data_IF_250829959357
#
_entry.id   IF_250829959357
#
_cell.length_a   1.000
_cell.length_b   1.000
_cell.length_c   1.000
_cell.angle_alpha   90.00
_cell.angle_beta   90.00
_cell.angle_gamma   90.00
#
_symmetry.space_group_name_H-M   'P 1'
#
loop_
_entity.id
_entity.type
_entity.pdbx_description
1 polymer ?
#
# COMPACT_ATOMS: atom_id res chain seq x y z
N UNK A 1 22.04 -9.07 -38.97
CA UNK A 1 21.13 -9.16 -37.46
C UNK A 1 22.03 -8.55 -36.32
N UNK A 2 23.01 -8.80 -35.88
CA UNK A 2 23.29 -8.66 -34.62
C UNK A 2 23.62 -6.80 -34.76
N UNK A 3 23.80 -6.39 -36.27
CA UNK A 3 24.50 -4.50 -35.78
C UNK A 3 22.64 -4.33 -35.99
N UNK A 4 21.67 -4.52 -36.31
CA UNK A 4 20.42 -3.58 -36.56
C UNK A 4 20.13 -3.95 -35.01
N UNK A 5 20.38 -5.44 -33.77
CA UNK A 5 19.99 -5.36 -33.05
C UNK A 5 20.16 -4.09 -31.80
N UNK A 6 21.78 -3.55 -32.21
CA UNK A 6 22.34 -3.06 -31.70
C UNK A 6 22.03 -1.73 -31.70
N UNK A 7 21.66 -1.59 -32.95
CA UNK A 7 21.17 0.02 -33.07
C UNK A 7 19.74 0.49 -32.75
N UNK A 8 18.55 -0.60 -32.91
CA UNK A 8 17.55 -0.14 -32.13
C UNK A 8 17.52 -0.21 -30.62
N UNK A 9 18.44 -0.88 -29.67
CA UNK A 9 18.83 -0.96 -28.19
C UNK A 9 19.23 0.22 -28.16
N UNK A 10 19.79 1.10 -29.18
CA UNK A 10 20.48 2.35 -28.55
C UNK A 10 19.75 3.33 -29.29
N UNK A 11 18.90 3.19 -30.26
CA UNK A 11 17.65 4.35 -30.31
C UNK A 11 16.74 4.36 -29.00
N UNK A 12 16.14 3.11 -28.42
CA UNK A 12 15.08 2.96 -27.24
C UNK A 12 16.11 3.47 -26.16
N UNK A 13 17.29 3.09 -26.08
CA UNK A 13 18.04 3.98 -24.93
C UNK A 13 18.06 5.63 -24.88
N UNK A 14 18.21 5.92 -26.53
CA UNK A 14 18.10 7.93 -26.55
C UNK A 14 16.97 8.12 -26.39
N UNK A 15 15.79 7.54 -26.90
CA UNK A 15 14.48 7.87 -26.82
C UNK A 15 13.89 7.96 -24.96
N UNK A 16 14.47 7.07 -24.35
CA UNK A 16 14.24 7.39 -22.77
C UNK A 16 15.27 8.72 -22.84
N UNK A 17 16.24 8.72 -22.82
CA UNK A 17 16.92 9.36 -22.20
C UNK A 17 16.64 10.89 -22.74
N UNK A 18 16.04 11.27 -23.74
CA UNK A 18 15.29 12.61 -24.19
C UNK A 18 14.11 12.60 -23.66
N UNK A 19 13.05 11.30 -23.56
CA UNK A 19 11.89 11.48 -22.64
C UNK A 19 12.14 12.30 -20.99
N UNK A 20 13.27 11.15 -20.66
CA UNK A 20 13.50 12.14 -19.19
C UNK A 20 13.81 13.42 -19.12
N UNK A 21 14.71 13.73 -20.31
CA UNK A 21 15.13 15.13 -20.13
C UNK A 21 14.23 16.29 -20.31
N UNK A 22 12.73 15.95 -20.84
CA UNK A 22 11.56 16.57 -21.29
C UNK A 22 10.73 16.98 -19.88
N UNK A 23 10.56 15.44 -19.58
CA UNK A 23 10.01 15.51 -17.64
C UNK A 23 10.91 16.26 -16.94
N UNK A 24 12.25 15.63 -16.85
CA UNK A 24 12.49 16.68 -15.76
C UNK A 24 12.74 18.23 -15.91
N UNK A 25 12.67 18.63 -17.35
CA UNK A 25 12.72 20.60 -17.44
C UNK A 25 11.20 20.77 -17.32
N UNK A 26 10.16 20.19 -17.77
CA UNK A 26 8.59 20.35 -16.96
C UNK A 26 8.45 20.21 -15.93
N UNK A 27 9.10 19.40 -15.05
CA UNK A 27 8.78 19.02 -13.48
C UNK A 27 9.69 20.44 -13.00
N UNK A 28 11.09 20.97 -13.19
CA UNK A 28 11.85 21.90 -12.95
C UNK A 28 10.98 23.35 -12.83
N UNK A 29 10.18 23.17 -14.06
CA UNK A 29 9.81 24.60 -14.49
C UNK A 29 8.16 24.71 -13.50
N UNK A 30 7.48 23.38 -13.28
CA UNK A 30 6.42 23.67 -12.22
C UNK A 30 6.80 23.81 -10.72
N UNK A 31 8.24 23.73 -10.38
CA UNK A 31 8.18 23.93 -8.94
C UNK A 31 9.36 25.06 -9.19
N UNK A 32 9.55 25.93 -9.87
CA UNK A 32 9.69 27.46 -9.97
C UNK A 32 8.52 28.29 -10.37
N UNK A 33 7.24 27.71 -10.25
CA UNK A 33 6.05 28.08 -10.17
C UNK A 33 5.01 28.46 -9.08
N UNK A 34 5.66 27.36 -8.34
CA UNK A 34 4.86 26.76 -6.75
C UNK A 34 5.93 27.82 -6.10
N UNK A 35 6.90 28.55 -6.29
CA UNK A 35 7.95 29.25 -5.51
C UNK A 35 7.41 31.05 -5.96
N UNK A 36 7.04 31.03 -6.74
CA UNK A 36 6.66 31.95 -7.24
C UNK A 36 5.09 33.05 -7.25
N UNK A 37 3.89 31.60 -6.77
CA UNK A 37 2.64 31.85 -6.31
C UNK A 37 2.38 31.55 -5.06
N UNK A 38 2.25 32.09 -4.01
CA UNK A 38 2.14 32.32 -2.67
C UNK A 38 0.36 32.07 -2.49
N UNK A 39 0.37 30.68 -2.23
CA UNK A 39 -1.20 30.33 -1.81
C UNK A 39 -1.20 30.36 -0.35
N UNK A 40 -2.13 30.81 0.14
CA UNK A 40 -2.44 30.79 1.40
C UNK A 40 -3.54 29.69 1.49
N UNK A 41 -3.64 29.22 2.58
CA UNK A 41 -4.47 28.83 3.30
C UNK A 41 -5.82 28.74 3.52
N UNK A 42 -7.08 27.74 2.89
CA UNK A 42 -8.25 27.35 2.94
C UNK A 42 -8.64 26.09 3.73
N UNK A 43 -9.41 26.23 4.47
CA UNK A 43 -9.47 24.65 5.66
C UNK A 43 -9.93 24.23 4.55
N UNK A 44 -10.31 22.73 4.99
CA UNK A 44 -10.91 21.52 4.90
C UNK A 44 -10.42 20.56 4.37
N UNK A 45 -9.38 19.35 4.65
CA UNK A 45 -8.97 18.00 3.73
C UNK A 45 -7.30 17.85 4.05
N UNK A 46 -7.58 16.78 4.67
CA UNK A 46 -6.01 16.13 4.87
C UNK A 46 -5.19 16.22 3.49
N UNK A 47 -3.99 16.87 3.94
CA UNK A 47 -3.26 17.01 2.52
C UNK A 47 -2.09 16.08 3.08
N UNK A 48 -1.75 15.28 2.00
CA UNK A 48 -0.12 14.42 2.37
C UNK A 48 1.01 15.03 2.10
N UNK A 49 1.05 16.58 2.43
CA UNK A 49 2.13 17.21 2.21
C UNK A 49 2.92 17.94 3.69
N UNK A 50 3.33 16.93 4.29
CA UNK A 50 4.18 17.13 5.23
C UNK A 50 5.30 15.76 5.35
N UNK A 51 5.96 15.67 4.58
CA UNK A 51 7.28 14.96 5.03
C UNK A 51 8.53 15.91 5.94
N UNK A 52 8.50 15.61 6.90
CA UNK A 52 9.77 16.24 7.49
C UNK A 52 10.93 16.57 6.86
N UNK A 53 11.12 18.09 5.99
CA UNK A 53 12.13 18.63 5.80
C UNK A 53 13.42 18.86 6.87
N UNK A 54 13.70 17.87 7.19
CA UNK A 54 14.78 17.53 7.89
C UNK A 54 15.62 16.30 7.98
N UNK A 55 15.76 15.77 6.30
CA UNK A 55 16.89 15.22 5.92
C UNK A 55 18.02 15.75 6.06
N UNK A 56 19.39 15.89 7.38
CA UNK A 56 20.12 16.43 7.21
C UNK A 56 20.91 16.16 5.62
N UNK A 57 21.46 17.21 4.89
CA UNK A 57 22.08 17.05 3.99
C UNK A 57 23.72 16.59 3.59
N UNK A 58 23.54 16.03 5.02
CA UNK A 58 25.31 15.06 5.12
C UNK A 58 25.17 13.34 4.26
N UNK A 59 24.03 13.38 3.96
CA UNK A 59 24.23 11.82 3.38
C UNK A 59 23.90 11.92 1.84
N UNK A 60 23.65 13.11 1.51
CA UNK A 60 23.18 12.68 0.20
C UNK A 60 24.08 12.60 -1.01
N UNK A 61 24.76 11.49 -0.97
CA UNK A 61 25.44 10.63 -1.58
C UNK A 61 24.91 10.13 -3.32
N UNK A 62 24.13 10.83 -3.83
CA UNK A 62 23.70 11.18 -4.69
C UNK A 62 22.60 10.07 -5.09
N UNK A 63 21.62 10.96 -4.41
CA UNK A 63 20.27 10.58 -5.27
C UNK A 63 20.34 10.74 -6.70
N UNK A 64 21.22 9.85 -7.26
CA UNK A 64 20.39 9.92 -9.04
C UNK A 64 19.66 8.41 -9.25
N UNK A 65 18.49 8.67 -9.15
CA UNK A 65 17.62 8.01 -10.18
C UNK A 65 17.55 6.70 -9.76
N UNK A 66 17.09 5.92 -8.44
CA UNK A 66 16.47 4.73 -8.78
C UNK A 66 15.43 4.16 -9.68
N UNK A 67 15.35 4.74 -11.20
CA UNK A 67 14.41 4.47 -12.08
C UNK A 67 14.01 2.92 -12.07
N UNK A 68 13.13 2.05 -12.25
CA UNK A 68 13.47 0.57 -11.64
C UNK A 68 13.82 0.29 -13.60
N UNK A 69 14.48 -0.57 -13.66
CA UNK A 69 14.76 -1.31 -15.03
C UNK A 69 13.79 -1.91 -15.33
N UNK A 70 13.65 -1.81 -17.47
CA UNK A 70 12.94 -2.79 -17.21
C UNK A 70 12.80 -4.45 -17.02
N UNK A 71 13.89 -4.66 -16.97
CA UNK A 71 13.75 -5.96 -16.08
C UNK A 71 13.18 -5.81 -14.16
N UNK A 72 13.51 -5.09 -13.46
CA UNK A 72 13.01 -4.90 -12.20
C UNK A 72 11.37 -4.77 -12.05
N UNK A 73 11.43 -4.10 -13.26
CA UNK A 73 9.84 -3.55 -13.49
C UNK A 73 8.70 -4.97 -13.73
N UNK A 74 9.57 -5.69 -14.85
CA UNK A 74 8.87 -7.44 -15.03
C UNK A 74 9.05 -8.30 -13.91
N UNK A 75 9.30 -7.79 -12.84
CA UNK A 75 9.49 -8.61 -11.28
C UNK A 75 8.37 -8.35 -10.79
N UNK A 76 8.09 -6.97 -10.54
CA UNK A 76 6.83 -6.61 -10.04
C UNK A 76 5.62 -6.67 -11.31
N UNK A 77 5.91 -6.27 -12.43
CA UNK A 77 4.62 -6.28 -13.57
C UNK A 77 3.69 -8.02 -12.88
N UNK A 78 4.53 -9.17 -12.85
CA UNK A 78 4.02 -10.49 -12.43
C UNK A 78 2.82 -10.23 -11.32
N UNK A 79 2.25 -9.25 -11.11
CA UNK A 79 1.11 -8.85 -9.66
C UNK A 79 0.00 -8.13 -10.37
N UNK A 80 -0.16 -7.68 -11.47
CA UNK A 80 -0.95 -7.22 -12.25
C UNK A 80 -1.68 -8.47 -12.99
N UNK A 81 -2.15 -9.77 -12.26
CA UNK A 81 -1.86 -10.98 -12.56
C UNK A 81 -3.43 -12.19 -13.25
N UNK A 82 -4.31 -11.80 -12.61
CA UNK A 82 -5.74 -12.30 -12.77
C UNK A 82 -6.59 -12.18 -13.72
N UNK A 83 -5.74 -12.90 -15.04
CA UNK A 83 -6.35 -12.85 -16.12
C UNK A 83 -5.57 -12.46 -17.46
N UNK A 84 -4.32 -11.80 -17.38
CA UNK A 84 -3.56 -11.11 -18.55
C UNK A 84 -2.28 -12.39 -18.80
N UNK A 85 -2.37 -13.07 -19.92
CA UNK A 85 -0.55 -13.38 -20.14
C UNK A 85 -0.09 -12.36 -20.50
N UNK A 86 1.47 -12.73 -20.21
CA UNK A 86 2.58 -12.24 -20.75
C UNK A 86 2.51 -11.27 -22.15
N UNK A 87 2.12 -11.96 -22.84
CA UNK A 87 1.63 -11.72 -24.46
C UNK A 87 0.96 -10.52 -23.93
N UNK A 88 -0.25 -10.51 -23.23
CA UNK A 88 -1.39 -9.30 -22.73
C UNK A 88 -0.77 -8.32 -22.14
N UNK A 89 0.28 -8.29 -21.62
CA UNK A 89 0.50 -7.23 -20.84
C UNK A 89 1.83 -6.73 -21.45
N UNK A 90 2.68 -7.36 -22.92
CA UNK A 90 3.39 -6.94 -23.81
C UNK A 90 2.71 -5.80 -24.46
N UNK A 91 1.32 -6.32 -25.39
CA UNK A 91 0.73 -5.36 -26.14
C UNK A 91 -0.10 -4.74 -25.16
N UNK A 92 -0.04 -4.46 -24.15
CA UNK A 92 -0.73 -3.05 -23.46
C UNK A 92 0.39 -2.22 -23.19
N UNK A 93 0.98 -2.65 -23.11
CA UNK A 93 3.13 -1.61 -22.92
C UNK A 93 3.06 -1.06 -24.79
N UNK A 94 3.03 -1.56 -25.42
CA UNK A 94 3.11 -1.72 -26.51
C UNK A 94 2.13 -0.29 -27.33
N UNK A 95 0.82 0.08 -26.65
CA UNK A 95 -0.17 1.04 -27.09
C UNK A 95 0.84 2.31 -27.12
N UNK A 96 2.12 2.85 -27.48
CA UNK A 96 2.90 3.48 -27.82
C UNK A 96 2.10 4.15 -28.76
N UNK A 97 1.71 5.84 -29.00
CA UNK A 97 2.12 7.09 -30.08
C UNK A 97 1.07 7.06 -31.23
N UNK A 98 -0.35 6.42 -30.64
CA UNK A 98 -1.28 7.10 -31.58
C UNK A 98 -2.67 7.91 -30.43
N UNK A 99 -2.55 9.24 -30.97
CA UNK A 99 -3.37 10.04 -30.37
C UNK A 99 -5.02 9.20 -30.28
N UNK A 100 -5.20 8.20 -29.20
CA UNK A 100 -6.51 7.46 -29.05
C UNK A 100 -7.35 8.78 -28.07
N UNK A 101 -8.38 8.83 -28.39
CA UNK A 101 -9.56 9.71 -27.89
C UNK A 101 -9.59 9.69 -26.20
N UNK A 102 -9.43 10.67 -25.64
CA UNK A 102 -9.47 10.44 -24.23
C UNK A 102 -10.49 9.90 -23.53
N UNK A 103 -10.70 9.17 -22.55
CA UNK A 103 -10.84 8.48 -21.94
C UNK A 103 -11.73 8.75 -20.42
N UNK A 104 -12.75 8.37 -20.53
CA UNK A 104 -13.50 9.42 -18.95
C UNK A 104 -13.38 8.20 -17.70
N UNK A 105 -12.81 8.28 -17.02
CA UNK A 105 -13.04 7.72 -15.60
C UNK A 105 -13.82 8.39 -14.55
N UNK A 106 -15.05 7.36 -14.47
CA UNK A 106 -15.94 8.14 -13.23
C UNK A 106 -15.75 7.48 -11.83
N UNK A 107 -15.53 8.37 -10.57
CA UNK A 107 -15.32 7.82 -9.24
C UNK A 107 -16.60 8.18 -9.17
N UNK A 108 -17.63 6.54 -9.36
CA UNK A 108 -18.94 7.10 -8.82
C UNK A 108 -19.39 6.48 -7.13
N UNK A 109 -18.15 6.14 -6.81
CA UNK A 109 -17.89 5.57 -5.37
C UNK A 109 -17.85 6.73 -4.53
N UNK A 110 -17.70 8.09 -5.20
CA UNK A 110 -16.82 9.14 -4.68
C UNK A 110 -16.17 8.80 -3.60
N UNK A 111 -14.98 7.83 -3.68
CA UNK A 111 -13.97 7.25 -3.62
C UNK A 111 -12.67 8.68 -2.81
N UNK A 112 -12.76 8.89 -1.68
CA UNK A 112 -11.16 9.95 -1.38
C UNK A 112 -9.89 9.07 -1.79
N UNK A 113 -10.26 8.92 -2.62
CA UNK A 113 -8.50 8.30 -3.04
C UNK A 113 -7.77 9.54 -3.67
N UNK A 114 -7.04 10.12 -2.69
CA UNK A 114 -5.82 11.09 -3.43
C UNK A 114 -4.92 10.21 -4.41
N UNK A 115 -4.82 8.86 -4.79
CA UNK A 115 -4.17 8.35 -5.39
C UNK A 115 -4.35 8.26 -6.96
N UNK A 116 -6.25 8.71 -6.96
CA UNK A 116 -6.45 8.58 -8.66
C UNK A 116 -6.57 10.04 -9.20
N UNK A 117 -5.96 11.30 -8.64
CA UNK A 117 -6.37 12.40 -9.06
C UNK A 117 -5.55 13.05 -10.12
N UNK A 118 -4.51 12.17 -10.44
CA UNK A 118 -3.63 13.17 -11.85
C UNK A 118 -3.35 11.62 -12.67
N UNK A 119 -3.60 11.93 -14.00
CA UNK A 119 -3.13 10.94 -14.50
C UNK A 119 -1.47 11.51 -15.77
N UNK A 120 -0.99 12.67 -15.05
CA UNK A 120 -0.17 13.50 -15.70
C UNK A 120 1.26 12.70 -15.49
N UNK A 121 1.77 11.62 -14.36
CA UNK A 121 2.70 10.99 -14.49
C UNK A 121 2.84 9.21 -15.21
N UNK A 122 1.10 9.20 -15.99
CA UNK A 122 1.22 7.58 -16.39
C UNK A 122 1.84 7.65 -17.83
N UNK A 123 2.38 6.74 -17.91
CA UNK A 123 3.09 6.74 -19.40
C UNK A 123 1.97 6.59 -20.76
N UNK A 124 1.75 7.44 -21.91
CA UNK A 124 1.07 7.32 -22.91
C UNK A 124 -0.37 6.57 -22.33
N UNK A 125 -1.13 7.40 -21.23
CA UNK A 125 -2.52 7.26 -21.47
C UNK A 125 -3.42 8.67 -21.08
N UNK A 126 -4.29 9.14 -22.30
CA UNK A 126 -4.95 10.37 -22.07
C UNK A 126 -6.34 9.91 -21.76
N UNK A 127 -6.78 9.83 -20.07
CA UNK A 127 -7.50 10.21 -19.38
C UNK A 127 -7.94 11.47 -18.03
N UNK A 128 -9.22 11.43 -18.03
CA UNK A 128 -10.09 12.51 -17.37
C UNK A 128 -10.85 11.82 -16.49
N UNK A 129 -10.86 12.26 -15.40
CA UNK A 129 -11.22 11.78 -14.18
C UNK A 129 -12.40 13.07 -13.82
N UNK A 130 -13.91 12.46 -13.99
CA UNK A 130 -14.68 12.79 -13.25
C UNK A 130 -15.74 12.29 -11.99
N UNK A 131 -16.73 13.02 -11.42
CA UNK A 131 -16.72 13.00 -10.18
C UNK A 131 -18.42 13.26 -10.35
N UNK A 132 -19.53 13.54 -11.48
CA UNK A 132 -20.35 13.64 -11.74
C UNK A 132 -20.92 12.60 -12.01
N UNK A 133 -22.25 11.84 -11.12
CA UNK A 133 -22.86 10.70 -11.69
C UNK A 133 -23.96 10.33 -12.47
N UNK A 134 -24.08 11.84 -12.76
CA UNK A 134 -25.69 12.01 -13.52
C UNK A 134 -24.64 11.55 -15.16
N UNK A 135 -23.09 11.52 -15.05
CA UNK A 135 -22.95 11.38 -16.25
C UNK A 135 -22.27 10.37 -16.78
N UNK A 136 -22.75 9.04 -15.89
CA UNK A 136 -22.29 7.74 -15.58
C UNK A 136 -22.44 6.66 -17.20
N UNK A 137 -23.49 7.47 -18.11
CA UNK A 137 -23.68 7.10 -19.17
C UNK A 137 -22.53 7.35 -20.67
N UNK A 138 -21.80 8.38 -20.15
CA UNK A 138 -20.35 9.03 -21.15
C UNK A 138 -19.17 8.13 -20.89
N UNK A 139 -19.46 7.46 -19.51
CA UNK A 139 -18.00 7.21 -18.75
C UNK A 139 -17.24 6.00 -19.50
N UNK A 140 -15.79 5.63 -19.98
CA UNK A 140 -15.31 4.15 -20.57
C UNK A 140 -15.08 3.60 -19.63
N UNK A 141 -14.70 4.26 -18.18
CA UNK A 141 -14.64 3.46 -16.91
C UNK A 141 -15.60 3.97 -15.93
N UNK A 142 -15.83 2.78 -14.89
CA UNK A 142 -17.17 3.26 -13.82
C UNK A 142 -16.00 2.53 -12.76
N UNK A 143 -15.90 4.18 -11.55
CA UNK A 143 -15.11 3.54 -10.36
C UNK A 143 -16.42 2.91 -9.19
N UNK A 144 -16.54 1.39 -8.85
CA UNK A 144 -17.80 1.38 -7.95
C UNK A 144 -17.13 1.17 -6.30
N UNK A 145 -17.86 1.31 -5.90
CA UNK A 145 -17.81 0.45 -4.23
C UNK A 145 -18.35 0.09 -4.19
N UNK A 146 -18.27 -0.90 -2.71
CA UNK A 146 -19.51 -2.45 -2.49
C UNK A 146 -20.99 -2.20 -2.65
N UNK A 147 -20.97 -0.88 -2.36
CA UNK A 147 -23.24 -0.90 -2.88
C UNK A 147 -23.83 0.27 -3.24
N UNK A 148 -22.45 1.04 -3.80
CA UNK A 148 -23.50 2.19 -4.91
C UNK A 148 -22.97 1.98 -6.50
N UNK A 149 -23.57 1.95 -7.47
CA UNK A 149 -23.46 1.26 -8.68
C UNK A 149 -24.59 1.96 -8.97
N UNK A 150 -24.62 2.04 -10.86
CA UNK A 150 -25.38 2.91 -11.33
C UNK A 150 -26.87 1.90 -11.74
N UNK A 151 -28.13 1.87 -11.53
CA UNK A 151 -28.97 1.41 -11.72
C UNK A 151 -30.04 1.67 -13.04
N UNK A 152 -29.02 1.16 -13.97
CA UNK A 152 -29.38 1.21 -15.33
C UNK A 152 -28.97 0.35 -16.11
N UNK A 153 -29.33 -0.22 -17.77
CA UNK A 153 -28.62 -1.11 -18.70
C UNK A 153 -27.50 -0.30 -18.93
N UNK A 154 -26.25 -0.65 -18.87
CA UNK A 154 -24.76 -0.55 -18.72
C UNK A 154 -24.26 -0.52 -20.65
N UNK A 155 -23.93 0.73 -20.72
CA UNK A 155 -23.34 0.55 -22.17
C UNK A 155 -22.59 -0.60 -22.57
N UNK A 156 -22.15 -1.21 -23.72
CA UNK A 156 -21.73 -2.34 -23.95
C UNK A 156 -20.19 -2.28 -24.01
N UNK A 157 -19.51 -0.80 -23.99
CA UNK A 157 -17.75 -1.14 -23.71
C UNK A 157 -17.27 -0.69 -22.22
N UNK A 158 -18.31 -0.33 -21.71
CA UNK A 158 -18.45 0.29 -20.42
C UNK A 158 -17.76 -0.54 -19.31
N UNK A 159 -16.56 -0.20 -18.65
CA UNK A 159 -16.10 -1.07 -17.98
C UNK A 159 -16.11 -0.65 -16.46
N UNK A 160 -16.74 -1.74 -15.73
CA UNK A 160 -16.99 -1.48 -14.18
C UNK A 160 -15.69 -2.06 -13.37
N UNK A 161 -15.24 -1.35 -12.61
CA UNK A 161 -14.21 -1.94 -11.23
C UNK A 161 -15.32 -1.45 -10.24
N UNK A 162 -14.74 -2.07 -9.28
CA UNK A 162 -14.72 -2.44 -7.82
C UNK A 162 -13.65 -1.99 -6.87
N UNK A 163 -13.92 -0.84 -6.63
CA UNK A 163 -13.11 -0.31 -4.79
C UNK A 163 -13.41 -0.90 -3.81
N UNK A 164 -12.43 -1.23 -3.01
CA UNK A 164 -12.60 -1.69 -1.55
C UNK A 164 -10.92 -2.25 -1.03
N UNK A 165 -11.11 -1.04 0.24
CA UNK A 165 -9.44 -1.26 0.94
C UNK A 165 -9.88 -1.67 2.32
N UNK A 166 -11.10 -1.79 2.60
CA UNK A 166 -11.52 -2.38 4.39
C UNK A 166 -11.76 -3.49 4.17
N UNK A 167 -11.98 -4.28 4.99
CA UNK A 167 -12.21 -5.95 5.56
C UNK A 167 -13.47 -5.94 5.19
N UNK A 168 -13.92 -7.55 4.76
CA UNK A 168 -14.62 -7.98 4.38
C UNK A 168 -15.82 -8.28 5.19
N UNK A 169 -15.15 -8.27 6.91
CA UNK A 169 -15.92 -8.12 7.66
C UNK A 169 -16.62 -6.51 7.99
N UNK A 170 -15.97 -5.73 7.31
CA UNK A 170 -16.70 -4.52 7.76
C UNK A 170 -17.51 -3.86 6.36
N UNK A 171 -16.97 -4.14 5.07
CA UNK A 171 -17.78 -3.79 3.90
C UNK A 171 -17.56 -4.68 2.91
N UNK A 172 -19.09 -5.34 2.85
CA UNK A 172 -19.90 -6.22 1.90
C UNK A 172 -19.93 -5.78 0.79
N UNK A 173 -19.42 -6.58 -0.47
CA UNK A 173 -20.18 -6.33 -2.04
C UNK A 173 -21.22 -6.92 -1.99
N UNK A 174 -22.10 -6.33 -2.74
CA UNK A 174 -23.66 -6.16 -3.01
C UNK A 174 -23.44 -7.32 -3.87
N UNK A 175 -24.44 -8.46 -3.86
CA UNK A 175 -24.61 -9.90 -4.44
C UNK A 175 -25.20 -9.43 -5.74
N UNK A 176 -25.74 -8.28 -6.15
CA UNK A 176 -25.85 -7.98 -7.38
C UNK A 176 -25.09 -7.48 -8.65
N UNK A 177 -24.07 -7.06 -7.68
CA UNK A 177 -22.33 -7.09 -8.60
C UNK A 177 -21.86 -7.99 -8.78
N UNK A 178 -22.25 -9.51 -8.40
CA UNK A 178 -21.57 -10.51 -8.40
C UNK A 178 -20.59 -11.10 -9.84
N UNK A 179 -21.46 -10.80 -10.66
CA UNK A 179 -20.77 -11.19 -12.14
C UNK A 179 -21.02 -9.77 -13.36
N UNK A 180 -21.20 -8.82 -12.33
CA UNK A 180 -20.74 -7.52 -13.20
C UNK A 180 -19.67 -6.67 -13.42
N UNK A 181 -18.73 -6.81 -12.49
CA UNK A 181 -17.74 -6.15 -12.79
C UNK A 181 -16.94 -6.33 -13.31
N UNK A 182 -15.81 -6.30 -14.30
CA UNK A 182 -14.83 -6.41 -14.95
C UNK A 182 -13.58 -6.52 -13.96
N UNK A 183 -13.25 -5.88 -13.18
CA UNK A 183 -11.56 -5.34 -12.54
C UNK A 183 -12.01 -5.07 -11.04
N UNK A 184 -10.99 -5.93 -10.48
CA UNK A 184 -10.94 -5.38 -8.96
C UNK A 184 -9.61 -4.38 -8.70
N UNK A 185 -9.71 -3.95 -7.28
CA UNK A 185 -8.91 -3.12 -7.30
C UNK A 185 -9.09 -3.27 -5.79
N UNK A 186 -8.13 -3.70 -4.57
CA UNK A 186 -7.71 -3.69 -3.33
C UNK A 186 -6.65 -4.19 -3.11
N UNK A 187 -6.28 -4.21 -1.23
CA UNK A 187 -5.16 -4.70 -0.58
C UNK A 187 -4.72 -6.47 -0.82
N UNK A 188 -6.23 -6.52 -1.11
CA UNK A 188 -5.67 -8.05 -1.61
C UNK A 188 -4.65 -8.74 -2.79
N UNK A 189 -3.86 -9.79 -2.80
CA UNK A 189 -2.95 -9.95 -3.91
C UNK A 189 -3.73 -10.54 -4.93
N UNK A 190 -4.55 -11.22 -4.81
CA UNK A 190 -5.36 -11.69 -5.92
C UNK A 190 -6.69 -10.74 -6.33
N UNK A 191 -6.25 -9.55 -6.43
CA UNK A 191 -7.29 -8.68 -7.10
C UNK A 191 -6.24 -8.33 -8.28
N UNK A 192 -7.24 -7.82 -9.32
CA UNK A 192 -6.80 -7.32 -10.27
C UNK A 192 -5.49 -5.92 -10.88
N UNK A 193 -5.59 -5.15 -9.84
CA UNK A 193 -5.26 -4.20 -9.24
C UNK A 193 -4.92 -4.34 -7.86
N UNK A 194 -3.64 -4.99 -7.38
CA UNK A 194 -3.45 -4.51 -6.25
C UNK A 194 -2.89 -3.36 -5.68
N UNK A 195 -3.46 -2.89 -4.60
CA UNK A 195 -3.43 -1.81 -3.82
C UNK A 195 -3.26 -1.85 -2.58
N UNK A 196 -2.02 -1.81 -2.02
CA UNK A 196 -1.76 -2.27 -0.56
C UNK A 196 -1.77 -0.84 -0.16
N UNK A 197 -1.96 -0.31 1.34
CA UNK A 197 -1.93 0.50 2.22
C UNK A 197 -0.57 1.50 1.80
N UNK A 198 0.74 0.17 1.85
CA UNK A 198 2.25 0.34 1.67
C UNK A 198 3.29 -0.91 1.44
N UNK A 199 4.36 -0.35 0.71
CA UNK A 199 5.04 -1.75 0.39
C UNK A 199 6.26 -1.32 1.01
N UNK A 200 7.12 -2.47 1.19
CA UNK A 200 8.62 -2.27 1.34
C UNK A 200 9.20 -2.48 -0.02
N UNK A 201 9.97 -1.88 -0.67
CA UNK A 201 10.66 -1.48 -1.69
C UNK A 201 12.62 -1.74 -1.64
N UNK A 202 12.87 -2.56 -1.59
CA UNK A 202 14.25 -3.36 -1.64
C UNK A 202 15.45 -2.49 -2.49
N UNK A 203 16.12 -1.83 -2.27
CA UNK A 203 17.43 -1.39 -3.16
C UNK A 203 17.59 -2.42 -4.03
N UNK A 204 18.15 -2.26 -5.16
CA UNK A 204 18.82 -2.62 -6.27
C UNK A 204 19.59 -3.89 -5.84
N UNK A 205 19.12 -4.85 -5.79
CA UNK A 205 20.04 -6.27 -6.20
C UNK A 205 21.32 -6.30 -5.91
N UNK A 206 21.87 -6.44 -4.30
CA UNK A 206 23.04 -6.96 -4.04
C UNK A 206 22.93 -8.07 -2.97
N UNK A 207 22.02 -8.29 -2.86
CA UNK A 207 21.73 -9.71 -1.88
C UNK A 207 21.11 -10.50 -2.32
N UNK A 208 21.62 -11.90 -2.28
CA UNK A 208 20.81 -12.46 -2.71
C UNK A 208 20.34 -13.32 -1.24
N UNK A 209 19.63 -14.72 -1.35
CA UNK A 209 18.43 -15.12 -0.33
C UNK A 209 19.47 -14.97 1.33
N UNK A 210 20.56 -15.53 1.19
CA UNK A 210 21.32 -15.57 2.12
C UNK A 210 22.21 -14.57 3.08
N UNK A 211 21.99 -13.43 2.86
CA UNK A 211 22.63 -12.12 3.44
C UNK A 211 22.22 -11.79 4.92
N UNK A 212 23.57 -12.63 5.55
CA UNK A 212 23.25 -12.22 6.91
C UNK A 212 22.67 -10.39 7.36
N UNK A 213 22.09 -10.88 8.33
CA UNK A 213 21.68 -9.33 9.23
C UNK A 213 22.48 -8.61 9.27
N UNK A 214 23.01 -7.67 8.99
CA UNK A 214 23.88 -6.51 8.93
C UNK A 214 23.37 -5.61 10.43
N UNK A 215 23.68 -5.72 11.55
CA UNK A 215 23.11 -4.55 12.37
C UNK A 215 22.80 -3.09 12.08
N UNK A 216 22.25 -2.46 12.05
CA UNK A 216 22.33 -0.77 11.90
C UNK A 216 23.17 -0.20 12.60
N UNK A 217 23.89 0.32 11.93
CA UNK A 217 25.14 1.48 12.12
C UNK A 217 24.65 1.85 13.47
N UNK A 218 23.09 2.82 13.61
CA UNK A 218 22.74 3.30 14.30
C UNK A 218 21.58 2.39 15.46
N UNK A 219 22.07 2.62 16.72
CA UNK A 219 21.26 1.82 18.21
C UNK A 219 20.29 2.65 18.34
N UNK A 220 18.83 1.67 17.38
CA UNK A 220 17.36 1.93 17.18
C UNK A 220 16.11 1.79 19.35
N UNK A 221 17.40 1.19 19.77
CA UNK A 221 16.69 1.23 21.28
C UNK A 221 17.65 2.44 21.80
N UNK A 222 17.99 3.16 21.49
CA UNK A 222 18.22 4.51 22.64
C UNK A 222 17.44 5.47 22.45
N UNK A 223 17.17 5.83 23.82
CA UNK A 223 15.75 6.85 25.10
C UNK A 223 15.00 6.17 24.43
N UNK A 224 14.61 4.90 24.08
CA UNK A 224 12.96 4.32 24.50
C UNK A 224 13.26 3.75 25.96
N UNK A 225 12.22 4.21 26.98
CA UNK A 225 12.11 3.62 28.36
C UNK A 225 10.66 3.19 28.10
N UNK A 226 10.01 2.82 27.16
CA UNK A 226 8.00 2.62 27.80
C UNK A 226 8.16 1.06 26.42
N UNK A 227 7.82 -0.01 27.02
CA UNK A 227 7.64 -0.98 26.35
C UNK A 227 7.11 -1.14 25.22
N UNK A 228 5.21 -0.79 25.49
CA UNK A 228 4.52 -1.42 24.49
C UNK A 228 3.28 -0.16 24.27
N UNK A 229 3.08 0.25 22.91
CA UNK A 229 2.06 1.02 22.80
C UNK A 229 0.97 0.74 22.08
N UNK A 230 -0.33 1.11 22.01
CA UNK A 230 -1.27 0.16 21.00
C UNK A 230 -2.48 1.87 20.75
N UNK A 231 -2.41 2.02 19.82
CA UNK A 231 -3.90 2.97 18.84
C UNK A 231 -5.11 2.03 18.48
N UNK A 232 -5.65 2.33 19.45
CA UNK A 232 -7.26 1.84 19.37
C UNK A 232 -8.31 2.34 19.57
N UNK A 233 -9.43 2.24 18.34
CA UNK A 233 -10.63 3.21 19.10
C UNK A 233 -11.98 2.31 18.57
N UNK A 234 -11.53 1.10 17.62
CA UNK A 234 -12.86 0.33 17.52
C UNK A 234 -12.37 -0.24 19.10
N UNK A 235 -13.55 -0.34 19.31
CA UNK A 235 -13.57 -1.63 20.91
C UNK A 235 -14.07 -2.85 20.96
N UNK A 236 -14.91 -2.73 19.95
CA UNK A 236 -15.72 -3.71 19.82
C UNK A 236 -15.20 -4.17 18.22
N UNK A 237 -14.03 -4.32 17.97
CA UNK A 237 -13.78 -5.27 16.36
C UNK A 237 -14.71 -6.69 16.13
N UNK A 238 -14.16 -6.89 14.90
CA UNK A 238 -15.23 -7.99 14.41
C UNK A 238 -13.82 -9.60 14.65
N UNK A 239 -12.76 -8.91 15.29
CA UNK A 239 -11.68 -9.91 15.17
C UNK A 239 -11.09 -9.64 16.87
N UNK A 240 -10.36 -10.38 17.23
CA UNK A 240 -9.72 -11.02 18.74
C UNK A 240 -8.87 -10.19 19.33
N UNK A 241 -8.36 -9.08 18.50
CA UNK A 241 -7.63 -8.33 19.35
C UNK A 241 -7.48 -7.46 20.78
N UNK A 242 -8.84 -7.26 20.77
CA UNK A 242 -9.24 -6.51 21.86
C UNK A 242 -9.16 -7.40 23.32
N UNK A 243 -9.41 -8.84 22.96
CA UNK A 243 -9.16 -9.89 24.16
C UNK A 243 -7.83 -10.39 24.51
N UNK A 244 -7.11 -10.66 23.16
CA UNK A 244 -5.76 -10.66 23.00
C UNK A 244 -4.88 -9.85 23.94
N UNK A 245 -5.16 -8.28 23.68
CA UNK A 245 -4.45 -7.39 23.95
C UNK A 245 -4.40 -7.27 25.44
N UNK A 246 -5.72 -7.15 26.10
CA UNK A 246 -6.26 -7.32 27.28
C UNK A 246 -5.28 -8.15 28.08
N UNK A 247 -4.91 -9.65 27.76
CA UNK A 247 -4.91 -10.86 28.47
C UNK A 247 -3.24 -10.15 27.93
N UNK A 248 -2.50 -9.67 27.02
CA UNK A 248 -1.03 -9.48 27.30
C UNK A 248 -0.53 -8.57 27.78
N UNK A 249 -1.64 -7.31 28.44
CA UNK A 249 -1.47 -6.25 29.37
C UNK A 249 -1.29 -7.25 30.84
N UNK A 250 -1.46 -8.61 31.33
CA UNK A 250 -1.49 -8.76 32.13
C UNK A 250 0.20 -9.25 32.42
N UNK A 251 0.86 -9.93 31.61
CA UNK A 251 2.43 -9.41 31.21
C UNK A 251 3.19 -8.99 31.15
N UNK A 252 2.91 -7.48 30.45
CA UNK A 252 3.65 -6.61 30.37
C UNK A 252 2.81 -5.14 29.49
N UNK A 253 3.52 -4.20 30.60
CA UNK A 253 2.78 -2.30 30.16
C UNK A 253 2.44 -2.59 28.89
N UNK A 254 1.34 -2.26 28.59
CA UNK A 254 0.95 -1.88 26.94
C UNK A 254 -0.04 -0.54 27.54
N UNK A 255 0.78 0.77 27.24
CA UNK A 255 0.21 1.92 26.94
C UNK A 255 -1.38 1.93 25.96
N UNK A 256 -2.73 1.99 26.18
CA UNK A 256 -3.71 2.05 25.09
C UNK A 256 -4.08 3.78 25.07
N UNK A 257 -4.00 3.93 23.06
CA UNK A 257 -3.83 5.56 23.22
C UNK A 257 -5.44 5.31 22.29
N UNK A 258 -6.48 6.25 22.38
CA UNK A 258 -7.67 6.01 21.54
C UNK A 258 -9.06 6.08 22.55
N UNK A 259 -9.90 5.71 22.20
CA UNK A 259 -11.44 5.49 23.29
C UNK A 259 -10.92 4.25 23.51
N UNK A 260 -10.43 3.38 23.44
CA UNK A 260 -10.62 2.04 23.95
C UNK A 260 -9.27 2.10 25.15
N UNK A 261 -8.65 2.95 25.55
CA UNK A 261 -7.53 3.41 26.16
C UNK A 261 -7.92 4.60 27.07
N UNK A 262 -7.02 4.76 28.33
CA UNK A 262 -6.92 6.37 29.14
C UNK A 262 -6.41 7.33 28.72
N UNK A 263 -5.52 7.20 27.23
CA UNK A 263 -4.38 8.04 27.20
C UNK A 263 -5.27 8.41 25.71
N UNK A 264 -4.61 9.41 25.20
CA UNK A 264 -5.07 10.64 23.85
C UNK A 264 -4.64 10.53 23.17
N UNK A 265 -5.13 10.77 22.18
CA UNK A 265 -3.82 11.45 20.46
C UNK A 265 -4.97 11.96 19.64
N UNK A 266 -5.22 13.02 19.96
CA UNK A 266 -6.04 13.77 18.59
C UNK A 266 -5.67 13.53 17.61
N UNK A 267 -6.63 13.47 16.47
CA UNK A 267 -6.42 13.37 15.26
C UNK A 267 -5.79 14.72 14.27
N UNK A 268 -6.03 15.45 15.03
CA UNK A 268 -5.56 17.09 14.27
C UNK A 268 -3.98 17.29 14.91
N UNK A 269 -3.11 16.40 15.72
CA UNK A 269 -1.86 16.09 15.46
C UNK A 269 -1.59 14.69 15.62
N UNK A 270 -2.26 13.87 14.67
CA UNK A 270 -1.77 12.36 14.93
C UNK A 270 -0.46 12.35 14.21
N UNK A 271 0.56 12.98 13.69
CA UNK A 271 1.59 12.77 13.17
C UNK A 271 2.83 12.95 14.34
N UNK A 272 2.23 13.85 15.27
CA UNK A 272 3.17 14.31 16.84
C UNK A 272 3.18 13.44 17.28
N UNK A 273 1.64 12.65 17.72
CA UNK A 273 1.66 11.31 18.39
C UNK A 273 2.83 10.19 17.70
N UNK A 274 2.68 9.92 16.75
CA UNK A 274 3.27 8.76 16.23
C UNK A 274 5.02 9.05 15.93
N UNK A 275 4.94 10.35 16.00
CA UNK A 275 6.50 11.00 16.37
C UNK A 275 6.81 10.79 17.48
N UNK A 276 6.34 10.66 18.31
CA UNK A 276 6.29 10.62 20.17
C UNK A 276 6.84 9.35 19.90
N UNK A 277 5.89 7.91 19.79
CA UNK A 277 5.62 7.09 19.94
C UNK A 277 7.38 6.29 19.54
N UNK A 278 7.68 6.54 18.59
CA UNK A 278 9.02 5.90 17.92
C UNK A 278 10.19 6.83 18.89
N UNK A 279 10.29 7.16 19.70
CA UNK A 279 10.65 8.03 20.39
C UNK A 279 10.82 7.42 22.16
N UNK A 280 9.77 6.76 22.34
CA UNK A 280 9.61 6.49 23.52
C UNK A 280 9.17 5.04 24.00
N UNK A 281 8.92 4.63 22.68
CA UNK A 281 8.68 3.08 23.16
C UNK A 281 9.01 2.15 21.74
N UNK A 282 9.43 0.80 22.56
CA UNK A 282 10.19 -0.43 22.02
C UNK A 282 9.10 -1.25 20.76
N UNK A 283 7.71 -1.25 21.21
CA UNK A 283 6.99 -1.84 20.47
C UNK A 283 5.42 -1.48 20.08
N UNK A 284 5.09 -1.56 18.90
CA UNK A 284 3.63 -1.35 18.94
C UNK A 284 2.66 -2.02 18.20
N UNK A 285 1.40 -2.37 19.00
CA UNK A 285 0.57 -3.77 18.66
C UNK A 285 -0.04 -3.06 17.39
N UNK A 286 0.33 -3.76 16.05
CA UNK A 286 -0.03 -3.74 15.07
C UNK A 286 -1.67 -4.17 14.60
N UNK A 287 -2.72 -4.51 15.19
CA UNK A 287 -3.76 -5.36 15.31
C UNK A 287 -4.49 -4.84 14.50
N UNK A 288 -5.05 -5.42 13.87
CA UNK A 288 -5.69 -5.71 12.59
C UNK A 288 -7.12 -5.61 13.67
N UNK A 289 -8.30 -4.87 13.01
CA UNK A 289 -9.88 -4.77 13.22
C UNK A 289 -10.42 -6.58 13.04
N UNK A 290 -9.77 -7.37 12.20
CA UNK A 290 -9.99 -8.12 11.25
C UNK A 290 -8.89 -9.33 11.07
N UNK A 291 -9.30 -10.60 11.25
CA UNK A 291 -8.58 -12.04 10.71
C UNK A 291 -8.70 -12.13 9.33
N UNK A 292 -8.37 -11.41 7.85
CA UNK A 292 -8.44 -11.43 6.85
C UNK A 292 -7.22 -11.74 6.30
N UNK A 293 -6.90 -12.67 5.06
CA UNK A 293 -6.03 -12.35 3.75
C UNK A 293 -5.46 -11.41 3.31
N UNK A 294 -4.12 -11.38 3.70
CA UNK A 294 -3.56 -9.66 3.04
C UNK A 294 -3.86 -8.31 3.51
N UNK A 295 -4.83 -8.76 4.70
CA UNK A 295 -5.34 -7.21 5.36
C UNK A 295 -4.08 -6.88 6.64
N UNK A 296 -3.19 -5.90 5.79
CA UNK A 296 -2.43 -5.57 6.52
C UNK A 296 -2.32 -3.80 6.23
N UNK A 297 -2.45 -3.27 7.33
CA UNK A 297 -3.24 -1.43 6.71
C UNK A 297 -1.79 -0.84 7.48
N UNK A 298 -1.98 0.52 7.59
CA UNK A 298 -1.31 1.89 8.00
C UNK A 298 -0.58 1.54 9.02
N UNK A 299 -1.26 0.21 10.03
CA UNK A 299 -0.76 0.06 11.40
C UNK A 299 0.25 -0.47 11.38
N UNK A 300 0.68 -1.42 10.34
CA UNK A 300 2.07 -2.23 10.59
C UNK A 300 2.72 -1.63 9.79
N UNK A 301 3.18 -0.65 8.60
CA UNK A 301 3.93 0.13 7.99
C UNK A 301 3.97 1.70 8.52
N UNK A 302 3.05 2.25 8.60
CA UNK A 302 2.65 3.62 8.45
C UNK A 302 2.70 4.37 10.29
N UNK A 303 2.31 3.58 11.25
CA UNK A 303 2.33 3.40 12.52
C UNK A 303 3.21 3.07 13.44
N UNK A 304 4.28 1.98 12.77
CA UNK A 304 5.35 1.25 13.29
C UNK A 304 6.07 1.70 12.81
N UNK A 305 6.59 0.72 11.25
CA UNK A 305 7.61 0.84 10.82
C UNK A 305 8.40 1.84 10.33
N UNK A 306 8.23 3.02 10.15
CA UNK A 306 8.23 4.47 9.54
C UNK A 306 8.42 5.30 10.88
N UNK A 307 7.74 4.64 11.54
CA UNK A 307 8.22 5.60 13.41
C UNK A 307 9.74 4.36 14.04
N UNK A 308 10.21 3.99 13.34
CA UNK A 308 11.13 3.04 13.95
C UNK A 308 10.76 2.00 15.33
N UNK A 309 9.39 1.50 15.46
CA UNK A 309 9.16 0.82 16.43
C UNK A 309 8.81 -0.60 15.84
N UNK A 310 9.23 -1.81 16.38
CA UNK A 310 9.04 -3.27 16.17
C UNK A 310 7.54 -3.20 16.21
N UNK A 311 7.10 -3.42 15.05
CA UNK A 311 5.57 -4.03 15.24
C UNK A 311 5.19 -5.29 15.54
N UNK A 312 4.67 -5.45 16.48
CA UNK A 312 3.51 -6.81 16.52
C UNK A 312 2.24 -6.73 16.13
N UNK A 313 2.20 -7.97 15.14
CA UNK A 313 1.63 -8.05 14.78
C UNK A 313 0.10 -8.99 14.57
N UNK A 314 -1.31 -9.07 14.10
CA UNK A 314 -2.24 -9.63 14.07
C UNK A 314 -3.07 -9.35 12.96
N UNK A 315 -3.47 -9.63 12.36
CA UNK A 315 -4.57 -9.83 11.30
C UNK A 315 -4.58 -10.83 9.77
N UNK A 316 -3.27 -10.44 9.35
CA UNK A 316 -3.22 -11.35 8.28
C UNK A 316 -2.04 -12.49 8.91
N UNK A 317 -1.78 -13.73 7.82
CA UNK A 317 -1.03 -14.80 8.85
C UNK A 317 0.56 -14.41 8.55
N UNK A 318 1.33 -15.08 9.73
CA UNK A 318 2.62 -15.23 9.28
C UNK A 318 3.31 -14.95 8.00
N UNK A 319 3.03 -16.16 6.78
CA UNK A 319 3.66 -16.28 5.97
C UNK A 319 2.82 -14.92 4.71
N UNK A 320 1.81 -14.31 4.86
CA UNK A 320 1.18 -13.01 4.77
C UNK A 320 2.07 -11.98 4.77
N UNK A 321 2.28 -11.67 5.79
CA UNK A 321 2.90 -10.57 6.70
C UNK A 321 4.90 -10.66 5.72
N UNK A 322 5.01 -12.25 5.89
CA UNK A 322 6.33 -12.37 5.59
C UNK A 322 6.93 -12.16 4.17
N UNK A 323 5.72 -12.38 3.25
CA UNK A 323 5.71 -12.43 1.98
C UNK A 323 5.65 -10.48 1.52
N UNK A 324 5.37 -9.55 2.20
CA UNK A 324 5.40 -8.06 1.85
C UNK A 324 6.08 -7.41 3.21
N UNK A 325 6.21 -7.59 3.98
CA UNK A 325 7.21 -7.08 4.96
C UNK A 325 8.56 -7.08 4.98
N UNK A 326 9.48 -6.50 5.02
CA UNK A 326 10.93 -5.87 5.05
C UNK A 326 11.52 -7.33 5.75
N UNK A 327 12.38 -7.93 5.39
CA UNK A 327 12.84 -9.25 6.11
C UNK A 327 13.21 -8.98 7.41
N UNK A 328 12.95 -9.86 8.22
CA UNK A 328 12.95 -9.64 10.21
C UNK A 328 12.73 -8.26 11.09
N UNK A 329 11.55 -7.42 10.20
CA UNK A 329 10.55 -6.44 10.52
C UNK A 329 9.60 -6.46 11.45
N UNK A 330 9.33 -7.68 11.99
CA UNK A 330 8.28 -8.00 13.02
C UNK A 330 8.61 -8.93 13.73
N UNK A 331 7.59 -8.86 14.50
CA UNK A 331 6.72 -10.17 15.54
C UNK A 331 5.37 -10.57 15.33
N UNK A 332 4.93 -12.00 14.93
CA UNK A 332 3.96 -12.13 15.04
C UNK A 332 3.04 -13.29 15.96
N UNK A 333 1.61 -12.63 15.99
CA UNK A 333 1.29 -13.69 17.45
C UNK A 333 1.09 -14.66 17.60
N UNK A 334 0.67 -15.41 16.37
CA UNK A 334 0.88 -16.85 16.26
C UNK A 334 2.06 -17.52 16.50
N UNK A 335 3.72 -17.08 16.34
CA UNK A 335 5.02 -17.67 16.19
C UNK A 335 4.63 -17.51 18.29
N UNK A 336 3.91 -17.54 18.79
CA UNK A 336 3.87 -17.84 20.25
C UNK A 336 2.61 -18.54 20.36
N UNK A 337 2.91 -19.70 21.31
CA UNK A 337 1.76 -20.21 22.15
C UNK A 337 0.31 -19.76 23.01
N UNK A 338 0.60 -18.49 23.51
CA UNK A 338 0.18 -17.66 24.42
C UNK A 338 0.75 -16.04 24.73
N UNK A 339 -0.13 -14.93 25.24
CA UNK A 339 0.25 -13.79 25.48
C UNK A 339 1.29 -13.80 26.38
N UNK A 340 1.13 -14.78 27.08
CA UNK A 340 2.43 -14.64 28.25
C UNK A 340 3.59 -15.15 27.66
N UNK A 341 3.82 -15.99 26.40
CA UNK A 341 5.05 -16.36 26.11
C UNK A 341 5.47 -14.98 24.68
N UNK A 342 4.82 -14.23 24.68
CA UNK A 342 4.98 -13.18 23.45
C UNK A 342 5.58 -12.18 24.32
N UNK A 343 4.88 -11.38 25.68
CA UNK A 343 5.19 -10.77 26.42
C UNK A 343 7.16 -10.81 27.36
N UNK A 344 7.11 -12.01 27.31
CA UNK A 344 8.42 -12.90 27.79
C UNK A 344 9.41 -12.34 26.58
N UNK A 345 9.06 -13.08 25.68
CA UNK A 345 9.72 -12.59 24.09
C UNK A 345 10.48 -11.07 24.16
N UNK A 346 9.39 -10.50 24.24
CA UNK A 346 9.41 -8.80 24.15
C UNK A 346 9.87 -8.17 25.15
N UNK A 347 10.23 -8.84 26.55
CA UNK A 347 10.82 -8.76 27.72
C UNK A 347 12.77 -8.94 27.32
N UNK A 348 13.02 -10.07 26.45
CA UNK A 348 14.19 -10.08 26.15
C UNK A 348 14.55 -9.26 25.44
N UNK A 349 13.85 -8.78 24.43
CA UNK A 349 14.50 -8.08 23.27
C UNK A 349 14.34 -6.51 23.92
N UNK A 350 13.92 -5.98 25.02
CA UNK A 350 14.38 -4.60 26.24
C UNK A 350 15.26 -5.24 26.56
N UNK A 351 15.99 -5.67 27.06
CA UNK A 351 17.63 -6.29 28.01
C UNK A 351 18.46 -6.24 26.86
N UNK A 352 17.93 -6.53 25.74
CA UNK A 352 18.81 -7.24 24.29
C UNK A 352 18.90 -6.24 23.47
N UNK A 353 19.70 -5.46 23.10
CA UNK A 353 19.44 -4.10 22.57
C UNK A 353 20.36 -4.63 20.89
N UNK A 354 21.26 -5.58 21.07
CA UNK A 354 21.49 -6.35 19.72
C UNK A 354 20.12 -7.14 18.93
N UNK A 355 20.04 -7.61 19.88
CA UNK A 355 18.78 -9.07 19.22
C UNK A 355 17.72 -7.39 19.42
N UNK A 356 17.49 -6.50 19.45
CA UNK A 356 16.19 -5.89 19.30
C UNK A 356 16.65 -4.95 17.76
N UNK A 357 17.93 -4.58 17.81
CA UNK A 357 18.14 -3.92 16.66
C UNK A 357 18.55 -4.39 15.35
N UNK A 358 18.38 -5.93 15.61
CA UNK A 358 18.22 -6.93 14.13
C UNK A 358 17.12 -6.62 13.64
N UNK A 359 15.54 -6.32 14.52
CA UNK A 359 14.78 -5.71 13.63
C UNK A 359 14.61 -4.68 12.62
N UNK A 360 15.88 -3.64 13.10
CA UNK A 360 16.34 -3.26 11.79
C UNK A 360 17.18 -2.66 10.77
N UNK A 361 17.74 -4.00 10.55
CA UNK A 361 18.46 -4.52 9.87
C UNK A 361 18.03 -4.23 8.01
N UNK A 362 16.91 -4.37 7.88
CA UNK A 362 16.31 -3.54 6.99
C UNK A 362 16.14 -2.30 6.12
N UNK A 363 16.40 -1.47 7.11
CA UNK A 363 16.49 -0.04 6.55
C UNK A 363 18.17 0.13 5.35
N UNK A 364 19.25 -1.12 5.52
CA UNK A 364 20.20 -1.04 4.62
C UNK A 364 20.25 -1.66 3.28
N UNK A 365 18.30 -2.03 3.32
CA UNK A 365 18.13 -2.81 2.71
C UNK A 365 17.44 -2.36 1.25
N UNK A 366 16.41 -1.52 1.95
CA UNK A 366 15.24 -1.02 1.49
C UNK A 366 14.51 0.17 1.93
N UNK A 367 13.43 0.62 1.78
CA UNK A 367 12.32 1.52 2.31
C UNK A 367 11.09 0.92 2.58
N UNK A 368 9.98 1.93 3.04
CA UNK A 368 8.82 1.75 2.68
C UNK A 368 8.53 2.93 1.82
N UNK A 369 7.25 2.31 1.08
CA UNK A 369 6.89 3.23 0.16
C UNK A 369 5.36 3.27 -0.30
N UNK A 370 4.51 4.38 -1.19
CA UNK A 370 3.70 4.02 -2.14
C UNK A 370 3.80 2.83 -3.10
N UNK A 371 2.72 2.47 -3.47
CA UNK A 371 2.94 1.36 -4.69
C UNK A 371 3.13 2.32 -6.11
N UNK A 372 3.99 1.60 -6.50
CA UNK A 372 4.53 1.97 -8.04
C UNK A 372 4.29 0.12 -9.33
N UNK A 373 3.62 1.05 -10.16
CA UNK A 373 3.05 2.08 -10.57
C UNK A 373 1.49 2.24 -10.21
N UNK A 374 1.32 3.46 -10.08
CA UNK A 374 -0.13 3.82 -9.19
C UNK A 374 -1.11 3.36 -10.15
N UNK A 375 -1.79 3.18 -9.33
CA UNK A 375 -3.25 2.60 -9.67
C UNK A 375 -4.33 3.41 -10.35
N UNK A 376 -4.31 4.75 -10.52
CA UNK A 376 -4.75 5.38 -11.61
C UNK A 376 -4.14 5.12 -13.12
N UNK A 377 -2.79 4.50 -13.27
CA UNK A 377 -2.00 4.57 -14.65
C UNK A 377 -2.67 3.37 -15.32
N UNK A 378 -3.12 2.17 -14.06
CA UNK A 378 -3.15 0.92 -14.39
C UNK A 378 -4.88 0.90 -14.64
N UNK A 379 -5.78 1.78 -14.23
CA UNK A 379 -6.90 1.78 -15.25
C UNK A 379 -7.17 2.52 -15.94
N UNK A 380 -6.12 3.65 -16.14
CA UNK A 380 -6.22 4.57 -17.75
C UNK A 380 -5.90 3.24 -18.94
N UNK A 381 -4.81 2.80 -18.23
CA UNK A 381 -3.92 1.72 -19.42
C UNK A 381 -5.18 0.80 -19.90
N UNK A 382 -6.06 0.22 -19.00
CA UNK A 382 -7.17 -0.97 -19.50
C UNK A 382 -8.35 0.13 -19.64
N UNK A 383 -8.17 1.02 -19.75
CA UNK A 383 -9.72 1.74 -20.53
C UNK A 383 -9.23 1.80 -21.86
N UNK A 384 -7.94 2.45 -22.70
CA UNK A 384 -7.27 2.05 -23.64
C UNK A 384 -7.23 1.07 -24.69
N UNK A 385 -7.13 -0.34 -23.82
CA UNK A 385 -6.34 -1.37 -23.91
C UNK A 385 -7.56 -2.85 -23.88
N UNK A 386 -8.24 -2.45 -23.07
CA UNK A 386 -9.97 -3.78 -22.91
C UNK A 386 -10.35 -4.14 -23.82
N UNK A 387 -10.60 -3.26 -24.64
CA UNK A 387 -10.90 -3.81 -25.78
C UNK A 387 -10.26 -4.78 -26.89
N UNK A 388 -9.06 -4.57 -26.96
CA UNK A 388 -8.24 -5.46 -27.24
C UNK A 388 -7.57 -6.86 -26.93
N UNK A 389 -8.81 -6.69 -25.90
CA UNK A 389 -8.44 -8.28 -24.89
C UNK A 389 -9.75 -9.10 -24.88
N UNK A 390 -9.88 -10.27 -24.95
CA UNK A 390 -11.09 -11.11 -24.84
C UNK A 390 -11.99 -10.13 -23.38
N UNK A 391 -13.26 -10.23 -23.64
CA UNK A 391 -13.73 -10.02 -23.01
C UNK A 391 -13.72 -10.09 -21.43
N UNK A 392 -13.63 -9.65 -20.17
CA UNK A 392 -13.57 -10.07 -18.86
C UNK A 392 -14.16 -9.84 -18.37
N UNK A 393 -15.29 -10.84 -17.28
CA UNK A 393 -16.27 -10.54 -15.80
C UNK A 393 -15.36 -11.71 -14.85
N UNK A 394 -15.03 -10.50 -13.75
CA UNK A 394 -14.61 -11.48 -12.76
C UNK A 394 -15.35 -11.97 -11.99
N UNK A 395 -15.13 -12.79 -11.87
CA UNK A 395 -16.18 -14.17 -11.31
C UNK A 395 -16.59 -14.15 -9.89
N UNK A 396 -17.94 -13.73 -10.12
CA UNK A 396 -18.58 -13.93 -8.38
C UNK A 396 -18.17 -13.06 -7.82
N UNK A 397 -17.88 -11.41 -7.66
CA UNK A 397 -17.05 -10.56 -6.95
C UNK A 397 -17.19 -10.31 -5.89
N UNK A 398 -18.55 -10.53 -5.74
CA UNK A 398 -18.90 -10.45 -3.99
C UNK A 398 -18.77 -11.64 -3.75
N UNK A 399 -18.89 -12.94 -3.73
CA UNK A 399 -18.57 -13.75 -2.94
C UNK A 399 -16.83 -14.06 -2.73
N UNK A 400 -16.10 -13.88 -3.87
CA UNK A 400 -14.97 -13.52 -3.78
C UNK A 400 -14.57 -12.68 -2.54
N UNK A 401 -15.32 -11.61 -2.15
CA UNK A 401 -14.49 -10.71 -1.25
C UNK A 401 -15.60 -11.30 0.18
N UNK A 402 -16.58 -11.23 -0.19
CA UNK A 402 -17.36 -11.65 1.17
C UNK A 402 -17.20 -12.76 1.87
N UNK A 403 -16.74 -13.79 1.17
CA UNK A 403 -15.93 -15.09 1.99
C UNK A 403 -14.69 -14.81 2.46
N UNK A 404 -13.52 -14.21 2.10
CA UNK A 404 -12.28 -14.20 2.20
C UNK A 404 -12.27 -14.46 4.17
N UNK A 405 -12.50 -13.73 4.64
CA UNK A 405 -12.62 -14.09 6.02
C UNK A 405 -12.79 -14.88 6.89
N UNK A 406 -13.51 -16.12 6.01
CA UNK A 406 -14.23 -17.24 6.57
C UNK A 406 -13.25 -18.25 7.19
N UNK A 407 -13.11 -18.69 8.73
CA UNK A 407 -12.39 -19.65 9.03
C UNK A 407 -10.95 -19.78 9.30
N UNK A 408 -10.43 -18.39 9.36
CA UNK A 408 -9.28 -17.94 10.52
C UNK A 408 -8.97 -17.75 11.87
N UNK A 409 -8.33 -18.38 12.65
CA UNK A 409 -8.38 -18.60 13.72
C UNK A 409 -6.51 -18.17 14.57
N UNK A 410 -7.01 -17.62 15.36
CA UNK A 410 -5.43 -17.86 15.92
C UNK A 410 -5.04 -18.68 16.35
N UNK A 411 -3.26 -18.87 16.71
CA UNK A 411 -3.30 -20.28 17.50
C UNK A 411 -3.82 -20.42 19.20
N UNK A 412 -3.63 -19.04 19.60
CA UNK A 412 -4.41 -18.97 20.67
C UNK A 412 -4.93 -18.91 21.24
N UNK A 413 -5.84 -19.45 21.99
CA UNK A 413 -6.94 -19.76 22.27
C UNK A 413 -7.13 -19.47 23.85
N UNK A 414 -8.59 -18.16 24.21
CA UNK A 414 -8.54 -18.03 25.47
C UNK A 414 -9.06 -18.99 26.39
N UNK A 415 -8.72 -19.25 27.52
CA UNK A 415 -9.25 -20.36 27.99
C UNK A 415 -10.47 -19.37 28.77
N UNK A 416 -11.26 -19.88 28.91
CA UNK A 416 -12.76 -19.24 28.88
C UNK A 416 -12.97 -19.71 30.46
#
# INVERSE_FOLDING_TARGET
MRRVRRLVVLAVQLAVIVCTSYQLTKLLSQFKWEEQFGLSRNDDGFSYNELPREIHSSSVGNLNQTYYTASQMKKYENKITLGFTEKDLEELYEVKSTPAARKIILNYGNLRIDIIRNFSFCFACDCELIFDRSRWLEADVIILTDHLYPKGPRPPNQLWFIFVHESPLYIRIADELGNKVNYTISYRMDSTIYVPYHNYIPFVASHGPDTKYVLPSRNYATGKSKMVAWFVSNCQPKGPRMMYGKELSRYIQVDIYGRCGILTCPREVDSQCFTLLGKHYKFYLSFENSLCPDYITEKFYGNALINNIIPVVMGASYEEYKRVAPPHSFIHVDQFESPEKLANYLKYLDRNDTAYNEYFSWYEHGTIGVWFPLPQCAICLLAHTAHKLKPYTFPNVSKWWNDACVGRKLRWKSVD
#
